data_IF_589238938362
#
_entry.id   IF_589238938362
#
_cell.length_a   1.000
_cell.length_b   1.000
_cell.length_c   1.000
_cell.angle_alpha   90.00
_cell.angle_beta   90.00
_cell.angle_gamma   90.00
#
_symmetry.space_group_name_H-M   'P 1'
#
loop_
_entity.id
_entity.type
_entity.pdbx_description
1 polymer ?
#
# COMPACT_ATOMS: atom_id res chain seq x y z
N UNK A 1 -62.47 -18.99 2.72
CA UNK A 1 -61.71 -18.38 1.52
C UNK A 1 -60.67 -17.73 2.94
N UNK A 2 -59.59 -18.17 2.68
CA UNK A 2 -58.40 -17.87 4.37
C UNK A 2 -57.76 -16.77 3.18
N UNK A 3 -57.48 -15.81 3.79
CA UNK A 3 -56.44 -14.82 3.33
C UNK A 3 -55.02 -15.16 4.27
N UNK A 4 -54.03 -16.24 3.78
CA UNK A 4 -52.92 -15.98 4.50
C UNK A 4 -51.64 -15.16 3.98
N UNK A 5 -51.54 -13.98 4.93
CA UNK A 5 -50.27 -13.23 4.97
C UNK A 5 -49.16 -13.50 4.87
N UNK A 6 -48.56 -13.21 3.91
CA UNK A 6 -47.10 -13.89 3.42
C UNK A 6 -45.83 -12.98 4.29
N UNK A 7 -45.77 -13.54 5.11
CA UNK A 7 -44.71 -12.39 6.44
C UNK A 7 -43.28 -12.93 5.88
N UNK A 8 -42.51 -12.34 5.08
CA UNK A 8 -40.90 -12.58 5.12
C UNK A 8 -40.39 -11.78 6.31
N UNK A 9 -40.31 -12.32 6.78
CA UNK A 9 -39.50 -11.99 7.97
C UNK A 9 -37.87 -11.87 7.52
N UNK A 10 -36.81 -11.10 6.89
CA UNK A 10 -36.12 -10.98 6.34
C UNK A 10 -35.08 -10.78 7.85
N UNK A 11 -34.21 -12.16 8.26
CA UNK A 11 -32.93 -12.39 9.03
C UNK A 11 -32.56 -11.54 8.08
N UNK A 12 -31.63 -10.54 8.82
CA UNK A 12 -30.77 -9.35 8.66
C UNK A 12 -29.37 -10.46 8.47
N UNK A 13 -29.05 -11.22 8.12
CA UNK A 13 -27.21 -11.79 9.01
C UNK A 13 -26.75 -10.83 8.77
N UNK A 14 -25.87 -10.44 9.96
CA UNK A 14 -25.10 -10.54 10.46
C UNK A 14 -23.88 -9.85 9.56
N UNK A 15 -24.13 -8.75 9.29
CA UNK A 15 -23.19 -7.88 8.06
C UNK A 15 -21.95 -7.95 9.07
N UNK A 16 -20.94 -8.74 8.73
CA UNK A 16 -19.47 -9.01 9.20
C UNK A 16 -18.70 -7.43 9.44
N UNK A 17 -18.80 -6.91 10.63
CA UNK A 17 -18.56 -5.23 10.88
C UNK A 17 -16.72 -5.04 9.81
N UNK A 18 -16.81 -4.62 9.02
CA UNK A 18 -15.86 -4.65 8.28
C UNK A 18 -14.55 -3.60 9.35
N UNK A 19 -13.93 -3.56 9.26
CA UNK A 19 -13.38 -3.19 10.65
C UNK A 19 -12.94 -1.85 9.65
N UNK A 20 -13.57 -0.64 10.68
CA UNK A 20 -13.74 0.84 9.88
C UNK A 20 -12.01 0.55 10.20
N UNK A 21 -11.00 1.44 9.24
CA UNK A 21 -9.59 1.37 9.57
C UNK A 21 -9.56 2.80 10.65
N UNK A 22 -9.36 2.76 11.96
CA UNK A 22 -8.87 4.20 12.94
C UNK A 22 -8.70 5.16 11.62
N UNK A 23 -9.34 6.06 11.55
CA UNK A 23 -8.88 7.70 11.31
C UNK A 23 -7.48 7.98 11.56
N UNK A 24 -6.71 7.56 12.57
CA UNK A 24 -5.02 7.81 12.78
C UNK A 24 -4.36 6.65 11.69
N UNK A 25 -5.18 5.56 10.20
CA UNK A 25 -4.26 5.40 9.62
C UNK A 25 -4.61 5.38 8.22
N UNK A 26 -5.61 6.23 8.10
CA UNK A 26 -5.44 7.06 6.53
C UNK A 26 -4.59 7.80 5.92
N UNK A 27 -4.18 8.38 6.45
CA UNK A 27 -2.47 9.39 6.12
C UNK A 27 -1.21 8.63 6.59
N UNK A 28 -1.18 7.34 6.87
CA UNK A 28 0.02 6.49 6.86
C UNK A 28 0.52 6.34 5.23
N UNK A 29 1.64 6.51 5.00
CA UNK A 29 1.70 6.23 3.84
C UNK A 29 2.58 4.77 3.63
N UNK A 30 2.62 4.33 2.11
CA UNK A 30 2.75 2.85 2.11
C UNK A 30 4.75 2.96 2.49
N UNK A 31 4.85 1.79 2.93
CA UNK A 31 6.35 1.07 3.63
C UNK A 31 6.99 1.03 2.24
N UNK A 32 8.33 1.77 1.98
CA UNK A 32 8.78 0.94 0.92
C UNK A 32 9.68 0.08 1.53
N UNK A 33 10.60 -0.69 0.27
CA UNK A 33 11.02 -2.13 0.57
C UNK A 33 11.98 -1.85 1.24
N UNK A 34 11.68 -2.46 2.69
CA UNK A 34 12.64 -2.48 3.75
C UNK A 34 12.10 -4.18 4.18
N UNK A 35 13.25 -4.86 4.72
CA UNK A 35 13.02 -5.71 5.74
C UNK A 35 13.44 -5.69 7.20
N UNK A 36 12.17 -5.65 8.22
CA UNK A 36 11.95 -5.57 9.59
C UNK A 36 12.09 -6.97 10.23
N UNK A 37 12.82 -6.93 10.92
CA UNK A 37 12.64 -8.27 12.03
C UNK A 37 12.28 -7.80 13.57
N UNK A 38 11.65 -8.11 14.41
CA UNK A 38 11.05 -7.61 15.82
C UNK A 38 11.32 -9.04 16.44
N UNK A 39 11.79 -8.28 17.60
CA UNK A 39 12.27 -9.62 19.31
C UNK A 39 11.56 -8.92 20.00
N UNK A 40 10.13 -9.73 20.23
CA UNK A 40 9.28 -9.38 20.99
C UNK A 40 9.81 -10.49 22.03
N UNK A 41 9.21 -9.81 23.76
CA UNK A 41 8.85 -10.43 25.06
C UNK A 41 7.82 -11.10 25.16
N UNK A 42 6.78 -10.09 24.47
CA UNK A 42 5.51 -10.55 25.20
C UNK A 42 4.02 -10.77 23.80
N UNK A 43 3.49 -11.32 24.17
CA UNK A 43 2.17 -11.40 23.02
C UNK A 43 1.51 -9.93 22.82
N UNK A 44 1.48 -9.14 23.64
CA UNK A 44 1.10 -7.85 23.80
C UNK A 44 1.59 -7.15 22.87
N UNK A 45 3.06 -7.40 22.46
CA UNK A 45 3.38 -6.21 21.47
C UNK A 45 3.76 -7.32 20.01
N UNK A 46 3.85 -8.72 19.96
CA UNK A 46 3.96 -9.22 19.13
C UNK A 46 3.00 -9.16 18.48
N UNK A 47 1.83 -9.40 18.86
CA UNK A 47 0.10 -8.99 18.09
C UNK A 47 -0.03 -7.94 17.06
N UNK A 48 0.15 -6.91 17.54
CA UNK A 48 0.23 -5.53 17.10
C UNK A 48 1.15 -6.07 15.79
N UNK A 49 2.04 -6.29 15.54
CA UNK A 49 3.63 -5.79 14.65
C UNK A 49 2.72 -7.42 13.92
N UNK A 50 2.74 -8.34 13.95
CA UNK A 50 2.13 -9.71 13.40
C UNK A 50 0.68 -9.13 12.17
N UNK A 51 -0.19 -8.35 13.07
CA UNK A 51 -1.18 -7.53 11.99
C UNK A 51 -0.60 -6.60 11.41
N UNK A 52 0.12 -5.94 11.82
CA UNK A 52 0.84 -4.58 10.92
C UNK A 52 1.61 -5.58 9.91
N UNK A 53 2.30 -6.35 9.42
CA UNK A 53 2.99 -7.17 8.74
C UNK A 53 1.52 -7.49 7.42
N UNK A 54 0.61 -8.15 7.87
CA UNK A 54 -0.32 -8.03 7.25
C UNK A 54 -1.50 -6.77 6.50
N UNK A 55 -0.91 -5.54 6.85
CA UNK A 55 -1.48 -4.21 6.39
C UNK A 55 -1.07 -4.16 4.82
N UNK A 56 -1.76 -4.09 4.07
CA UNK A 56 -1.69 -3.60 2.64
C UNK A 56 -0.80 -2.57 2.69
N UNK A 57 -0.65 -1.55 3.66
CA UNK A 57 0.50 -0.48 3.28
C UNK A 57 2.31 -1.72 3.19
N UNK A 58 2.12 -2.35 4.09
CA UNK A 58 3.35 -3.40 4.34
C UNK A 58 3.61 -3.89 3.36
N UNK A 59 3.22 -4.21 2.22
CA UNK A 59 3.15 -5.35 0.85
C UNK A 59 4.55 -5.62 0.26
N UNK A 60 5.35 -3.98 -0.04
CA UNK A 60 6.54 -4.16 -0.16
C UNK A 60 7.77 -4.16 1.02
N UNK A 61 6.79 -3.97 1.80
CA UNK A 61 8.48 -4.58 3.23
C UNK A 61 7.82 -6.21 3.95
N UNK A 62 9.12 -6.40 4.17
CA UNK A 62 9.23 -8.60 5.09
C UNK A 62 9.25 -7.75 6.15
N UNK A 63 8.09 -8.11 6.89
CA UNK A 63 8.29 -8.36 8.50
C UNK A 63 8.26 -9.55 8.87
N UNK A 64 9.40 -9.87 10.23
CA UNK A 64 9.29 -11.41 10.69
C UNK A 64 9.41 -11.18 11.90
N UNK A 65 8.63 -11.75 13.32
CA UNK A 65 8.42 -11.79 14.62
C UNK A 65 9.16 -12.80 15.12
N UNK A 66 9.83 -12.52 15.75
CA UNK A 66 10.69 -13.74 17.41
C UNK A 66 10.14 -13.28 18.42
N UNK A 67 10.33 -14.77 19.27
CA UNK A 67 10.15 -14.23 20.82
C UNK A 67 11.99 -14.38 21.53
N UNK A 68 11.87 -13.41 22.36
CA UNK A 68 12.87 -13.23 23.31
C UNK A 68 13.60 -12.11 23.41
N UNK A 69 13.34 -11.13 22.87
CA UNK A 69 13.51 -9.53 23.33
C UNK A 69 14.95 -9.61 22.66
N UNK A 70 15.65 -8.82 23.42
CA UNK A 70 17.33 -8.04 23.25
C UNK A 70 18.37 -8.94 23.60
N UNK A 71 18.10 -10.01 23.97
CA UNK A 71 18.95 -11.52 24.12
C UNK A 71 19.28 -11.62 22.96
N UNK A 72 17.95 -12.55 22.38
CA UNK A 72 17.45 -13.23 21.45
C UNK A 72 17.57 -12.12 20.14
N UNK A 73 18.25 -11.22 19.65
CA UNK A 73 18.38 -10.23 18.55
C UNK A 73 19.66 -10.58 18.85
N UNK A 74 20.20 -10.37 19.93
CA UNK A 74 22.35 -10.65 19.98
C UNK A 74 22.45 -11.77 19.31
N UNK A 75 22.07 -12.64 19.89
CA UNK A 75 22.34 -14.40 19.37
C UNK A 75 21.72 -14.83 17.81
N UNK A 76 20.77 -13.69 17.36
CA UNK A 76 20.73 -14.20 15.60
C UNK A 76 21.69 -13.31 14.84
N UNK A 77 22.00 -12.42 15.50
CA UNK A 77 23.14 -11.46 14.59
C UNK A 77 24.05 -11.98 14.62
N UNK A 78 24.46 -12.67 15.36
CA UNK A 78 26.09 -13.08 15.75
C UNK A 78 25.79 -14.21 13.93
N UNK A 79 25.51 -14.22 13.79
CA UNK A 79 25.48 -15.36 12.37
C UNK A 79 24.76 -15.07 11.09
N UNK A 80 23.92 -13.99 11.59
CA UNK A 80 23.09 -13.53 10.30
C UNK A 80 23.21 -12.03 9.92
N UNK A 81 22.74 -11.54 8.39
CA UNK A 81 22.75 -9.95 8.42
C UNK A 81 21.80 -9.55 9.23
N UNK A 82 21.79 -8.27 9.78
CA UNK A 82 20.45 -7.54 9.90
C UNK A 82 20.25 -6.68 8.91
N UNK A 83 18.68 -6.79 9.46
CA UNK A 83 17.75 -5.68 8.28
C UNK A 83 18.10 -4.84 8.27
N UNK A 84 16.41 -3.82 7.59
CA UNK A 84 16.78 -2.40 7.27
C UNK A 84 16.11 -1.66 8.97
N UNK A 85 15.35 -2.60 9.53
CA UNK A 85 14.64 -2.15 10.70
C UNK A 85 14.72 -3.12 11.79
N UNK A 86 15.22 -3.22 12.81
CA UNK A 86 14.81 -4.20 14.01
C UNK A 86 14.02 -3.04 15.34
N UNK A 87 12.56 -4.16 15.58
CA UNK A 87 12.17 -3.62 16.53
C UNK A 87 12.23 -4.90 17.76
N UNK A 88 12.61 -4.32 19.15
CA UNK A 88 13.02 -4.51 20.26
C UNK A 88 12.19 -4.12 21.51
N UNK A 89 11.32 -5.21 21.38
CA UNK A 89 10.78 -5.25 22.90
C UNK A 89 11.63 -5.33 24.33
N UNK A 90 11.57 -4.58 25.11
CA UNK A 90 12.68 -5.11 26.30
C UNK A 90 11.50 -4.83 27.59
N UNK A 91 11.84 -5.42 28.69
CA UNK A 91 10.95 -5.09 30.29
C UNK A 91 12.08 -4.75 30.84
N UNK A 92 13.76 -4.55 30.34
CA UNK A 92 15.01 -4.49 31.38
C UNK A 92 14.61 -3.14 31.84
N UNK A 93 15.77 -3.25 32.72
CA UNK A 93 16.05 -1.86 33.20
C UNK A 93 16.97 -1.06 32.86
N UNK A 94 17.00 0.38 32.54
CA UNK A 94 18.10 1.29 31.71
C UNK A 94 19.19 1.06 32.17
N UNK A 95 19.97 0.50 32.94
CA UNK A 95 21.25 0.29 33.06
C UNK A 95 21.76 -1.42 32.27
N UNK A 96 20.40 -2.21 32.56
CA UNK A 96 20.91 -3.95 31.73
C UNK A 96 20.58 -3.62 30.34
N UNK A 97 19.51 -2.18 30.21
CA UNK A 97 19.58 -2.25 28.85
C UNK A 97 20.83 -1.44 28.05
N UNK A 98 21.39 -0.24 28.09
CA UNK A 98 21.77 0.10 27.78
C UNK A 98 23.40 -0.65 27.78
N UNK A 99 23.82 -1.72 28.68
CA UNK A 99 24.79 -2.87 28.31
C UNK A 99 24.78 -3.57 27.08
N UNK A 100 23.39 -4.44 26.96
CA UNK A 100 22.91 -4.60 26.04
C UNK A 100 22.70 -4.49 24.77
N UNK A 101 22.18 -3.02 24.33
CA UNK A 101 22.13 -2.78 23.29
C UNK A 101 23.96 -2.04 23.21
N UNK A 102 24.96 -2.24 23.69
CA UNK A 102 26.17 -2.35 23.66
C UNK A 102 26.60 -3.02 22.55
N UNK A 103 25.94 -4.61 23.01
CA UNK A 103 26.21 -5.77 22.65
C UNK A 103 25.90 -6.09 20.92
N UNK A 104 24.22 -5.19 21.26
CA UNK A 104 23.55 -5.20 19.96
C UNK A 104 24.85 -4.45 18.82
N UNK A 105 25.02 -2.82 19.47
CA UNK A 105 25.62 -2.43 18.13
C UNK A 105 27.02 -3.29 17.71
N UNK A 106 27.77 -4.00 18.06
CA UNK A 106 28.73 -4.32 18.06
C UNK A 106 28.87 -6.16 16.75
N UNK A 107 27.12 -6.16 16.58
CA UNK A 107 26.81 -7.20 15.70
C UNK A 107 25.68 -6.65 14.86
N UNK A 108 25.19 -5.28 14.92
CA UNK A 108 24.47 -4.88 14.01
C UNK A 108 25.86 -4.26 12.57
N UNK A 109 24.82 -3.78 11.53
CA UNK A 109 25.20 -3.08 10.66
C UNK A 109 24.57 -1.41 10.85
N UNK A 110 25.62 -0.45 10.81
CA UNK A 110 25.49 0.86 10.99
C UNK A 110 24.43 1.38 10.50
N UNK A 111 23.96 0.86 9.58
CA UNK A 111 22.94 1.59 8.71
C UNK A 111 21.37 1.19 9.19
N UNK A 112 21.47 0.09 9.88
CA UNK A 112 20.32 -0.51 10.56
C UNK A 112 19.72 0.22 11.27
N UNK A 113 18.20 0.25 11.28
CA UNK A 113 17.33 1.81 12.30
C UNK A 113 17.22 0.48 13.40
N UNK A 114 16.97 0.54 14.71
CA UNK A 114 16.81 0.24 16.05
C UNK A 114 16.06 1.01 16.33
N UNK A 115 13.98 0.12 16.52
CA UNK A 115 13.43 0.99 17.40
C UNK A 115 13.13 0.18 18.88
N UNK A 116 12.79 0.60 19.89
CA UNK A 116 12.65 0.21 21.50
C UNK A 116 11.31 0.17 21.60
N UNK A 117 10.16 -1.01 22.00
CA UNK A 117 9.29 -1.01 22.88
C UNK A 117 9.63 -1.38 24.13
N UNK A 118 9.54 -0.22 24.97
CA UNK A 118 9.63 -0.15 26.46
C UNK A 118 8.57 -0.21 27.50
N UNK A 119 8.94 -1.05 28.70
CA UNK A 119 7.93 -0.41 29.32
C UNK A 119 7.69 0.42 30.61
N UNK A 120 8.98 1.46 29.95
CA UNK A 120 8.97 2.81 31.23
C UNK A 120 8.91 3.70 30.59
N UNK A 121 7.49 5.04 30.88
CA UNK A 121 7.36 6.11 30.64
C UNK A 121 8.72 7.30 31.37
N UNK A 122 9.96 7.07 30.62
CA UNK A 122 10.88 7.58 31.37
C UNK A 122 11.79 8.61 30.43
N UNK A 123 11.98 10.28 30.53
CA UNK A 123 12.40 11.11 29.40
C UNK A 123 13.60 10.99 29.47
N UNK A 124 14.21 10.40 30.90
CA UNK A 124 15.93 10.90 30.94
C UNK A 124 16.37 9.15 29.74
N UNK A 125 15.87 8.14 30.13
CA UNK A 125 16.20 7.03 29.17
C UNK A 125 15.49 7.03 27.64
N UNK A 126 14.65 8.00 27.35
CA UNK A 126 14.52 7.94 25.79
C UNK A 126 15.60 9.04 25.56
N UNK A 127 16.09 10.20 26.16
CA UNK A 127 17.39 11.12 25.58
C UNK A 127 18.57 10.35 25.88
N UNK A 128 18.63 9.22 26.40
CA UNK A 128 19.74 8.77 26.56
C UNK A 128 19.84 7.14 25.55
N UNK A 129 18.94 7.12 25.19
CA UNK A 129 18.67 6.01 23.90
C UNK A 129 18.67 6.39 22.68
N UNK A 130 18.61 8.06 22.50
CA UNK A 130 18.27 8.68 21.21
C UNK A 130 20.04 8.91 21.21
N UNK A 131 20.55 9.78 22.16
CA UNK A 131 22.09 9.87 21.77
C UNK A 131 23.26 8.78 21.90
N UNK A 132 22.43 7.50 21.81
CA UNK A 132 23.51 6.07 21.63
C UNK A 132 22.67 5.53 20.40
N UNK A 133 22.34 6.53 19.28
CA UNK A 133 21.73 6.17 18.07
C UNK A 133 20.71 5.20 17.89
N UNK A 134 19.97 5.15 19.12
CA UNK A 134 18.62 4.54 18.85
C UNK A 134 17.41 5.49 18.08
N UNK A 135 16.62 4.78 16.64
CA UNK A 135 16.38 5.96 16.27
C UNK A 135 15.15 6.34 16.45
N UNK A 136 14.35 5.37 17.36
CA UNK A 136 12.92 5.48 18.40
C UNK A 136 12.53 4.81 19.58
N UNK A 137 11.94 5.23 20.28
CA UNK A 137 11.63 4.48 21.69
C UNK A 137 10.11 5.03 22.29
N UNK A 138 9.35 3.70 21.87
CA UNK A 138 7.88 3.77 21.99
C UNK A 138 7.58 3.02 23.36
N UNK A 139 6.83 3.40 24.21
CA UNK A 139 5.99 2.78 25.60
C UNK A 139 5.40 1.75 25.26
N UNK A 140 5.00 0.99 25.47
CA UNK A 140 3.91 0.12 25.33
C UNK A 140 2.90 0.08 26.51
N UNK A 141 1.23 0.09 26.13
CA UNK A 141 0.88 -0.55 24.72
C UNK A 141 1.17 -0.04 23.51
N UNK A 142 1.53 -0.71 22.24
CA UNK A 142 1.76 0.13 21.01
C UNK A 142 0.67 -0.53 20.35
N UNK A 143 -0.29 0.65 19.36
CA UNK A 143 -0.93 0.24 18.71
C UNK A 143 -0.36 0.10 17.09
N UNK A 144 -0.97 -0.28 16.42
CA UNK A 144 -0.63 -0.58 14.44
C UNK A 144 -0.47 0.52 13.90
N UNK A 145 -0.86 1.56 14.57
CA UNK A 145 -0.67 3.15 13.81
C UNK A 145 0.58 3.72 14.31
N UNK A 146 0.81 3.51 15.70
CA UNK A 146 2.58 4.11 16.37
C UNK A 146 3.40 3.33 15.56
N UNK A 147 3.68 1.78 15.21
CA UNK A 147 3.87 1.00 14.77
C UNK A 147 4.63 1.61 13.21
N UNK A 148 3.63 1.95 12.64
CA UNK A 148 3.73 1.98 10.93
C UNK A 148 3.79 4.02 10.85
N UNK A 149 3.41 4.87 11.79
CA UNK A 149 3.68 5.78 11.75
C UNK A 149 5.36 6.02 11.91
N UNK A 150 6.26 5.40 12.36
CA UNK A 150 7.55 5.60 13.19
C UNK A 150 7.90 4.59 11.76
N UNK A 151 7.31 3.72 11.45
CA UNK A 151 7.97 2.99 10.30
C UNK A 151 8.33 3.98 9.15
N UNK A 152 7.36 4.63 8.96
CA UNK A 152 6.80 5.86 7.55
C UNK A 152 7.99 6.79 7.83
N UNK A 153 8.25 7.18 9.50
CA UNK A 153 8.97 8.36 9.22
C UNK A 153 10.13 8.54 9.49
N UNK A 154 10.92 6.97 9.90
CA UNK A 154 12.22 6.24 9.61
C UNK A 154 12.45 6.29 8.02
N UNK A 155 11.58 5.57 7.50
CA UNK A 155 12.27 5.44 5.93
C UNK A 155 11.54 6.52 4.89
N UNK A 156 10.79 7.27 4.82
CA UNK A 156 10.10 8.26 3.97
C UNK A 156 10.86 9.55 4.44
N UNK A 157 11.03 10.16 3.52
CA UNK A 157 11.98 11.88 3.42
C UNK A 157 11.08 12.50 4.05
N UNK A 158 11.33 13.22 5.17
CA UNK A 158 10.10 14.57 5.75
C UNK A 158 9.93 15.24 5.02
N UNK A 159 10.93 15.42 3.75
CA UNK A 159 10.80 16.91 2.87
C UNK A 159 10.03 16.26 1.05
N UNK A 160 9.83 15.14 1.28
CA UNK A 160 9.46 13.85 0.32
C UNK A 160 7.82 15.08 0.32
N UNK A 161 7.33 15.11 -0.96
CA UNK A 161 5.66 15.72 -1.52
C UNK A 161 5.12 14.09 -0.98
N UNK A 162 3.60 14.40 -0.52
CA UNK A 162 2.71 13.10 -0.65
C UNK A 162 2.60 12.29 -1.39
N UNK A 163 2.80 11.34 -1.51
CA UNK A 163 2.29 10.07 -2.63
C UNK A 163 0.82 10.73 -3.02
N UNK A 164 0.88 10.45 -4.31
CA UNK A 164 -0.30 10.50 -4.43
C UNK A 164 -1.41 9.01 -4.48
N UNK A 165 -2.59 9.61 -4.38
CA UNK A 165 -3.83 8.41 -4.35
C UNK A 165 -4.11 8.15 -5.34
N UNK A 166 -3.97 6.04 -5.19
CA UNK A 166 -4.39 5.45 -6.18
C UNK A 166 -6.29 5.01 -6.29
N UNK A 167 -6.82 4.93 -7.18
CA UNK A 167 -7.83 4.90 -7.20
C UNK A 167 -8.36 3.85 -8.50
N UNK A 168 -8.51 2.41 -7.79
CA UNK A 168 -8.56 1.66 -8.91
C UNK A 168 -9.91 1.32 -9.41
N UNK A 169 -10.16 1.51 -10.58
CA UNK A 169 -12.03 1.21 -11.14
C UNK A 169 -12.17 -0.29 -11.62
N UNK A 170 -13.06 -1.37 -11.43
CA UNK A 170 -13.16 -2.42 -12.13
C UNK A 170 -14.35 -2.87 -12.00
N UNK A 171 -14.63 -3.52 -13.49
CA UNK A 171 -15.98 -3.90 -13.50
C UNK A 171 -16.51 -5.26 -12.67
N UNK A 172 -17.39 -5.66 -12.22
CA UNK A 172 -17.76 -7.27 -11.65
C UNK A 172 -17.51 -7.77 -13.20
N UNK A 173 -18.54 -6.95 -14.36
CA UNK A 173 -18.48 -7.58 -15.57
C UNK A 173 -18.50 -6.91 -16.59
N UNK A 174 -17.81 -7.26 -17.68
CA UNK A 174 -17.67 -6.69 -18.41
C UNK A 174 -18.60 -5.75 -18.90
N UNK A 175 -18.38 -4.55 -19.49
CA UNK A 175 -19.43 -3.74 -20.52
C UNK A 175 -20.61 -3.40 -19.40
N UNK A 176 -20.10 -3.35 -17.84
CA UNK A 176 -20.57 -2.38 -17.05
C UNK A 176 -20.37 -0.97 -17.39
N UNK A 177 -19.42 -0.44 -17.66
CA UNK A 177 -19.32 0.77 -17.21
C UNK A 177 -18.33 1.66 -16.81
N UNK A 178 -17.14 0.76 -16.13
CA UNK A 178 -16.73 1.15 -15.35
C UNK A 178 -15.14 2.13 -15.83
N UNK A 179 -15.10 1.81 -17.14
CA UNK A 179 -14.12 2.72 -18.13
C UNK A 179 -14.31 4.11 -17.74
N UNK A 180 -15.94 4.42 -18.62
CA UNK A 180 -16.66 5.34 -18.24
C UNK A 180 -16.78 6.00 -17.08
N UNK A 181 -16.91 5.54 -16.02
CA UNK A 181 -16.73 6.06 -14.45
C UNK A 181 -15.47 6.47 -13.94
N UNK A 182 -14.20 5.38 -14.10
CA UNK A 182 -12.84 6.24 -14.52
C UNK A 182 -12.53 7.40 -14.95
N UNK A 183 -12.66 7.40 -16.20
CA UNK A 183 -12.62 8.53 -16.71
C UNK A 183 -13.43 9.07 -16.41
N UNK A 184 -14.55 9.43 -16.21
CA UNK A 184 -15.24 10.60 -15.46
C UNK A 184 -14.78 10.93 -14.03
N UNK A 185 -14.45 10.37 -13.25
CA UNK A 185 -14.52 10.75 -11.81
C UNK A 185 -12.85 11.10 -11.85
N UNK A 186 -11.85 10.98 -12.95
CA UNK A 186 -10.71 11.79 -13.44
C UNK A 186 -11.11 12.83 -13.93
N UNK A 187 -11.76 13.27 -14.64
CA UNK A 187 -12.34 14.60 -15.78
C UNK A 187 -12.47 15.35 -14.22
N UNK A 188 -13.26 14.87 -13.34
CA UNK A 188 -13.93 15.40 -12.02
C UNK A 188 -12.95 15.89 -11.03
N UNK A 189 -12.01 15.04 -11.12
CA UNK A 189 -11.08 15.55 -10.02
C UNK A 189 -10.40 16.58 -10.45
N UNK A 190 -9.93 16.51 -11.74
CA UNK A 190 -9.27 17.79 -12.41
C UNK A 190 -9.76 19.12 -12.96
N UNK A 191 -11.04 18.91 -12.66
CA UNK A 191 -11.72 20.05 -13.03
C UNK A 191 -12.80 20.81 -11.94
N UNK A 192 -12.95 20.01 -11.28
CA UNK A 192 -13.27 20.32 -10.10
C UNK A 192 -12.93 20.80 -8.59
N UNK A 193 -11.55 19.75 -8.58
CA UNK A 193 -10.75 19.95 -7.45
C UNK A 193 -9.19 21.05 -8.28
N UNK A 194 -9.45 21.19 -9.73
CA UNK A 194 -8.18 21.73 -9.48
C UNK A 194 -6.85 21.02 -9.72
N UNK A 195 -6.84 19.61 -9.49
CA UNK A 195 -5.54 18.75 -8.96
C UNK A 195 -5.21 17.81 -10.03
N UNK A 196 -4.37 17.61 -9.89
CA UNK A 196 -3.34 16.67 -10.44
C UNK A 196 -4.00 15.42 -10.81
N UNK A 197 -4.32 14.97 -12.15
CA UNK A 197 -4.61 13.38 -11.98
C UNK A 197 -3.70 12.80 -13.36
N UNK A 198 -3.29 11.34 -13.14
CA UNK A 198 -3.01 10.38 -14.18
C UNK A 198 -4.18 9.71 -14.17
N UNK A 199 -4.18 9.40 -15.37
CA UNK A 199 -5.31 8.17 -15.44
C UNK A 199 -4.14 7.22 -16.56
N UNK A 200 -4.47 6.00 -15.57
CA UNK A 200 -3.65 4.87 -16.27
C UNK A 200 -4.45 3.85 -17.23
N UNK A 201 -4.92 3.62 -18.20
CA UNK A 201 -5.72 2.75 -19.44
C UNK A 201 -4.87 1.08 -19.05
N UNK A 202 -5.08 0.75 -18.12
CA UNK A 202 -4.30 -0.63 -18.25
C UNK A 202 -5.20 -2.03 -18.56
N UNK A 203 -5.82 -1.35 -19.59
CA UNK A 203 -6.49 -2.43 -20.52
C UNK A 203 -5.78 -2.53 -22.03
N UNK A 204 -4.53 -2.97 -21.76
CA UNK A 204 -3.78 -2.75 -22.79
C UNK A 204 -4.44 -3.48 -24.41
N UNK A 205 -4.92 -4.46 -24.55
CA UNK A 205 -5.39 -4.82 -25.91
C UNK A 205 -6.90 -4.34 -26.18
N UNK A 206 -7.46 -3.28 -25.59
CA UNK A 206 -8.57 -3.25 -25.85
C UNK A 206 -9.01 -1.87 -24.90
N UNK A 207 -8.24 -1.17 -24.43
CA UNK A 207 -8.15 0.24 -23.94
C UNK A 207 -8.99 1.04 -24.50
N UNK A 208 -9.56 2.13 -24.01
CA UNK A 208 -10.43 3.12 -25.23
C UNK A 208 -9.85 4.80 -24.77
N UNK A 209 -9.20 4.71 -23.15
CA UNK A 209 -9.33 6.04 -22.49
C UNK A 209 -8.50 7.35 -23.67
N UNK A 210 -7.75 6.85 -24.85
CA UNK A 210 -6.99 7.60 -25.35
C UNK A 210 -8.14 7.98 -26.50
N UNK A 211 -9.23 7.47 -26.52
CA UNK A 211 -10.26 7.85 -27.62
C UNK A 211 -11.34 8.78 -27.39
N UNK A 212 -11.68 8.30 -25.51
CA UNK A 212 -12.36 8.79 -24.45
C UNK A 212 -11.86 10.27 -24.56
N UNK A 213 -10.48 10.98 -24.37
CA UNK A 213 -10.02 11.86 -24.26
C UNK A 213 -9.19 12.55 -25.22
N UNK A 214 -9.53 12.38 -26.70
CA UNK A 214 -9.44 12.62 -27.75
C UNK A 214 -7.72 12.64 -28.17
N UNK A 215 -7.09 11.68 -27.19
CA UNK A 215 -5.80 11.51 -27.61
C UNK A 215 -5.30 10.44 -28.22
N UNK A 216 -3.57 10.77 -29.24
CA UNK A 216 -3.24 9.22 -30.33
C UNK A 216 -2.09 9.53 -30.17
N UNK A 217 -1.40 9.07 -28.52
CA UNK A 217 -0.20 9.01 -28.52
C UNK A 217 0.47 8.05 -29.11
N UNK A 218 2.04 8.37 -29.22
CA UNK A 218 2.95 7.26 -30.18
C UNK A 218 2.99 6.37 -28.77
N UNK A 219 3.22 6.47 -27.92
CA UNK A 219 3.79 5.73 -26.51
C UNK A 219 3.15 5.72 -25.65
N UNK A 220 2.59 4.99 -24.65
CA UNK A 220 1.64 4.89 -23.54
C UNK A 220 2.47 3.82 -22.31
N UNK A 221 1.68 2.78 -21.65
CA UNK A 221 1.46 2.09 -20.78
C UNK A 221 2.31 1.00 -20.76
N UNK A 222 2.12 0.63 -22.30
CA UNK A 222 3.06 -0.95 -22.84
C UNK A 222 4.44 -0.62 -22.94
N UNK A 223 5.25 0.63 -23.14
CA UNK A 223 6.43 1.45 -23.33
C UNK A 223 6.79 1.13 -21.70
N UNK A 224 5.94 1.49 -21.05
CA UNK A 224 6.20 2.08 -19.46
C UNK A 224 6.42 0.77 -18.67
N UNK A 225 5.46 -0.24 -19.15
CA UNK A 225 5.13 -2.00 -18.31
C UNK A 225 6.61 -2.58 -18.63
N UNK A 226 7.35 -2.39 -20.12
CA UNK A 226 8.36 -3.16 -20.76
C UNK A 226 9.54 -2.59 -20.47
N UNK A 227 9.95 -1.42 -19.68
CA UNK A 227 10.68 -0.53 -19.44
C UNK A 227 11.17 -0.69 -17.80
N UNK A 228 10.70 -1.59 -17.12
CA UNK A 228 10.64 -1.42 -15.14
C UNK A 228 11.65 -1.05 -15.04
N UNK A 229 13.06 -1.63 -15.97
CA UNK A 229 14.01 -1.21 -14.63
C UNK A 229 14.59 0.99 -14.96
N UNK A 230 13.92 1.15 -16.23
CA UNK A 230 14.29 2.31 -16.36
C UNK A 230 13.07 3.24 -15.97
N UNK A 231 12.00 3.15 -15.63
CA UNK A 231 10.78 3.95 -14.99
C UNK A 231 11.52 4.78 -14.11
N UNK A 232 11.29 6.31 -14.35
CA UNK A 232 11.27 7.29 -13.47
C UNK A 232 10.47 8.09 -13.87
N UNK A 233 10.15 9.30 -12.88
CA UNK A 233 9.19 10.59 -13.22
C UNK A 233 9.49 11.30 -14.66
N UNK A 234 10.90 11.67 -14.93
CA UNK A 234 11.02 12.23 -16.70
C UNK A 234 10.72 11.29 -17.50
N UNK A 235 11.00 10.13 -17.44
CA UNK A 235 10.34 9.02 -18.55
C UNK A 235 8.60 8.54 -18.81
N UNK A 236 7.89 8.70 -17.41
CA UNK A 236 6.84 8.87 -17.52
C UNK A 236 6.41 10.19 -17.45
N UNK A 237 6.72 11.58 -17.90
CA UNK A 237 6.11 12.69 -18.57
C UNK A 237 6.30 12.35 -19.73
N UNK A 238 6.91 11.24 -20.46
CA UNK A 238 7.38 11.58 -21.62
C UNK A 238 6.40 10.93 -22.19
N UNK A 239 5.35 9.63 -21.47
CA UNK A 239 4.59 8.92 -22.08
C UNK A 239 3.06 9.09 -21.88
N UNK A 240 2.98 10.27 -21.07
CA UNK A 240 1.76 11.19 -20.29
C UNK A 240 1.31 11.62 -21.76
N UNK A 241 0.32 11.86 -22.13
CA UNK A 241 -0.74 12.72 -23.01
C UNK A 241 -1.63 14.06 -22.15
N UNK A 242 -1.20 14.70 -22.47
CA UNK A 242 -1.65 16.06 -21.49
C UNK A 242 -3.50 16.36 -22.45
N UNK A 243 -4.39 15.43 -21.30
CA UNK A 243 -5.45 16.13 -22.02
C UNK A 243 -6.32 17.35 -21.60
N UNK A 244 -5.93 17.77 -20.09
CA UNK A 244 -6.57 18.85 -20.10
C UNK A 244 -5.32 19.71 -19.14
N UNK A 245 -5.42 20.92 -18.56
CA UNK A 245 -4.81 21.55 -17.78
C UNK A 245 -4.14 20.78 -16.74
N UNK A 246 -4.69 19.67 -15.53
CA UNK A 246 -4.69 19.15 -14.63
C UNK A 246 -5.10 17.31 -14.60
N UNK A 247 -5.09 17.00 -15.85
CA UNK A 247 -5.56 15.37 -16.59
C UNK A 247 -4.51 14.75 -17.66
N UNK A 248 -3.91 14.56 -17.28
CA UNK A 248 -2.74 13.08 -17.99
C UNK A 248 -3.45 11.79 -18.08
N UNK A 249 -3.05 11.38 -19.49
CA UNK A 249 -3.52 9.78 -19.47
C UNK A 249 -2.05 9.15 -20.12
N UNK A 250 -1.42 8.37 -19.40
CA UNK A 250 -0.80 7.03 -19.52
C UNK A 250 -1.55 6.03 -20.73
N UNK A 251 -1.89 6.39 -22.31
CA UNK A 251 -2.57 5.60 -23.10
C UNK A 251 -2.57 3.96 -23.15
N UNK A 252 -3.71 3.00 -23.29
CA UNK A 252 -3.67 1.60 -24.12
C UNK A 252 -2.53 1.60 -25.49
N UNK A 253 -1.87 0.93 -25.40
CA UNK A 253 -1.44 0.72 -27.14
C UNK A 253 -3.28 0.80 -28.26
N UNK A 254 -2.90 1.18 -29.26
CA UNK A 254 -3.60 1.51 -30.26
C UNK A 254 -3.76 0.22 -31.55
N UNK A 255 -2.52 -0.37 -31.21
CA UNK A 255 -2.23 -1.41 -32.09
C UNK A 255 -2.28 -3.04 -31.37
N UNK A 256 -3.26 -4.32 -32.23
CA UNK A 256 -3.28 -5.73 -31.36
C UNK A 256 -1.57 -5.88 -32.05
N UNK A 257 -0.82 -5.63 -32.18
CA UNK A 257 0.60 -6.12 -32.74
C UNK A 257 1.22 -7.26 -31.93
N UNK A 258 0.90 -7.34 -30.78
CA UNK A 258 1.87 -8.10 -29.51
C UNK A 258 0.40 -8.60 -28.59
N UNK A 259 0.81 -9.83 -27.65
CA UNK A 259 0.24 -10.39 -26.36
C UNK A 259 0.93 -9.88 -25.14
N UNK A 260 -0.17 -9.71 -24.66
CA UNK A 260 0.58 -8.94 -23.22
C UNK A 260 0.29 -10.17 -22.22
N UNK A 261 1.25 -10.67 -21.63
CA UNK A 261 1.34 -11.64 -20.77
C UNK A 261 2.47 -10.73 -19.36
N UNK A 262 1.91 -10.27 -18.18
CA UNK A 262 2.54 -10.13 -17.34
C UNK A 262 2.22 -10.76 -15.86
N UNK A 263 3.34 -10.76 -15.40
CA UNK A 263 3.97 -11.06 -13.86
C UNK A 263 2.86 -10.52 -12.94
N UNK A 264 2.84 -11.03 -11.93
CA UNK A 264 1.95 -9.50 -10.51
C UNK A 264 2.17 -8.53 -10.24
N UNK A 265 3.77 -8.41 -10.73
CA UNK A 265 4.30 -7.18 -10.14
C UNK A 265 4.50 -6.54 -11.85
N UNK A 266 3.97 -6.35 -12.61
CA UNK A 266 4.35 -5.58 -13.56
C UNK A 266 4.19 -4.11 -13.83
N UNK A 267 3.16 -3.82 -12.81
CA UNK A 267 2.47 -2.74 -12.77
C UNK A 267 2.64 -1.55 -11.56
N UNK A 268 3.41 -2.69 -10.17
CA UNK A 268 3.84 -2.04 -9.16
C UNK A 268 4.66 -0.75 -9.76
N UNK A 269 6.03 -0.45 -9.98
CA UNK A 269 6.85 0.34 -10.41
C UNK A 269 6.24 1.18 -11.09
N UNK A 270 5.46 0.98 -12.37
CA UNK A 270 4.60 2.25 -12.99
C UNK A 270 4.18 2.80 -11.91
N UNK A 271 2.59 2.25 -11.05
CA UNK A 271 1.53 2.96 -10.40
C UNK A 271 2.74 4.10 -9.21
N UNK A 272 3.77 2.47 -8.50
CA UNK A 272 4.85 3.77 -7.95
C UNK A 272 5.17 5.06 -8.11
N UNK A 273 5.95 5.31 -9.53
CA UNK A 273 6.33 6.23 -10.28
C UNK A 273 5.59 7.32 -10.29
N UNK A 274 3.70 6.98 -10.76
CA UNK A 274 2.55 7.83 -11.01
C UNK A 274 1.82 8.34 -9.76
N UNK A 275 2.52 8.04 -8.48
CA UNK A 275 1.67 8.69 -7.44
C UNK A 275 2.73 9.32 -7.05
N UNK A 276 3.79 9.53 -7.24
CA UNK A 276 4.81 10.44 -7.26
C UNK A 276 4.42 11.82 -7.69
N UNK A 277 4.38 11.67 -9.24
CA UNK A 277 3.90 12.45 -10.16
C UNK A 277 3.18 13.09 -10.12
N UNK A 278 1.27 12.85 -9.79
CA UNK A 278 0.45 13.61 -9.49
C UNK A 278 -0.29 13.06 -7.89
N UNK A 279 -1.25 14.07 -7.30
CA UNK A 279 -1.84 13.94 -6.40
C UNK A 279 -2.75 12.56 -6.73
N UNK A 280 -3.57 13.01 -7.62
CA UNK A 280 -4.18 11.44 -8.09
C UNK A 280 -3.66 10.49 -8.95
N UNK A 281 -4.02 9.25 -8.58
CA UNK A 281 -4.06 8.29 -9.72
C UNK A 281 -5.40 7.35 -10.30
N UNK A 282 -5.72 7.39 -11.14
CA UNK A 282 -7.14 6.48 -11.51
C UNK A 282 -6.62 5.07 -12.50
N UNK A 283 -6.71 4.11 -12.19
CA UNK A 283 -6.32 3.25 -12.35
C UNK A 283 -7.56 2.42 -13.12
N UNK A 284 -7.45 2.96 -14.35
CA UNK A 284 -8.99 1.61 -15.36
C UNK A 284 -8.39 0.19 -15.54
N UNK A 285 -9.22 -0.64 -14.81
CA UNK A 285 -8.48 -2.10 -14.56
C UNK A 285 -9.15 -2.89 -15.58
N UNK A 286 -8.70 -3.83 -16.60
CA UNK A 286 -9.57 -4.65 -17.54
C UNK A 286 -10.64 -5.52 -16.47
N UNK A 287 -11.71 -5.93 -17.07
CA UNK A 287 -12.39 -7.19 -16.33
C UNK A 287 -11.75 -8.33 -16.58
N UNK A 288 -10.47 -8.42 -16.36
CA UNK A 288 -9.48 -9.45 -16.09
C UNK A 288 -9.28 -10.21 -15.06
N UNK A 289 -9.33 -11.35 -14.34
CA UNK A 289 -8.97 -11.80 -13.12
C UNK A 289 -7.29 -12.48 -13.08
N UNK A 290 -6.38 -11.87 -13.04
CA UNK A 290 -5.13 -12.85 -13.10
C UNK A 290 -3.79 -12.03 -12.07
N UNK A 291 -2.88 -12.51 -12.10
CA UNK A 291 -1.95 -12.34 -10.64
C UNK A 291 -1.86 -10.75 -10.73
N UNK A 292 -1.58 -9.80 -11.91
CA UNK A 292 -1.11 -8.47 -11.63
C UNK A 292 -2.25 -7.81 -11.30
N UNK A 293 -3.83 -7.75 -12.00
CA UNK A 293 -4.90 -7.32 -11.10
C UNK A 293 -5.18 -7.41 -10.42
N UNK A 294 -5.27 -8.62 -9.62
CA UNK A 294 -5.51 -8.87 -8.56
C UNK A 294 -4.07 -8.21 -7.39
N UNK A 295 -3.04 -7.85 -7.36
CA UNK A 295 -2.29 -7.20 -6.97
C UNK A 295 -2.34 -5.68 -7.34
N UNK A 296 -2.79 -4.80 -8.40
CA UNK A 296 -3.10 -3.88 -8.35
C UNK A 296 -3.66 -3.40 -7.39
N UNK A 297 -5.23 -4.57 -7.09
CA UNK A 297 -6.15 -4.32 -6.43
C UNK A 297 -5.96 -3.54 -5.16
N UNK A 298 -5.01 -5.16 -4.69
CA UNK A 298 -4.57 -5.63 -3.18
C UNK A 298 -3.85 -3.89 -2.73
N UNK A 299 -3.05 -3.31 -3.85
CA UNK A 299 -2.10 -1.98 -3.47
C UNK A 299 -2.56 -0.96 -3.79
N UNK A 300 -3.71 -0.93 -4.22
CA UNK A 300 -4.76 0.51 -4.06
C UNK A 300 -5.21 0.93 -3.06
N UNK A 301 -4.74 2.24 -3.37
CA UNK A 301 -5.46 3.27 -1.77
C UNK A 301 -7.80 2.77 -1.93
N UNK A 302 -8.19 3.04 -2.68
CA UNK A 302 -9.31 2.64 -2.84
C UNK A 302 -9.76 2.30 -4.70
N UNK A 303 -10.59 1.00 -3.85
CA UNK A 303 -11.37 0.52 -5.25
C UNK A 303 -12.39 0.44 -5.07
N UNK A 304 -12.91 0.69 -6.36
CA UNK A 304 -14.31 1.07 -6.99
C UNK A 304 -14.81 -0.24 -7.69
N UNK A 305 -15.66 -0.87 -7.34
CA UNK A 305 -16.34 -1.96 -8.41
C UNK A 305 -17.49 -1.54 -8.60
N UNK A 306 -17.31 -1.59 -9.92
CA UNK A 306 -18.68 -1.10 -10.73
C UNK A 306 -19.72 -2.17 -11.19
N UNK A 307 -20.91 -2.41 -10.97
CA UNK A 307 -21.86 -3.56 -10.62
C UNK A 307 -23.22 -2.65 -11.12
N UNK A 308 -23.91 -3.73 -12.10
CA UNK A 308 -25.00 -3.39 -12.80
C UNK A 308 -26.15 -4.88 -11.46
N UNK A 309 -27.30 -4.19 -11.04
CA UNK A 309 -28.41 -4.79 -10.49
C UNK A 309 -28.99 -6.46 -10.99
N UNK A 310 -27.74 -6.87 -11.85
CA UNK A 310 -27.74 -8.54 -12.35
C UNK A 310 -27.49 -9.40 -11.24
N UNK A 311 -27.82 -10.54 -11.21
CA UNK A 311 -27.84 -11.87 -10.46
C UNK A 311 -25.60 -11.87 -10.50
N UNK A 312 -25.53 -12.07 -12.05
CA UNK A 312 -24.22 -12.15 -11.97
C UNK A 312 -23.25 -11.19 -11.85
N UNK A 313 -24.04 -10.03 -11.93
CA UNK A 313 -22.79 -8.66 -11.39
C UNK A 313 -22.40 -8.77 -9.71
N UNK A 314 -23.54 -8.88 -9.31
CA UNK A 314 -23.95 -9.22 -7.09
C UNK A 314 -22.84 -10.32 -6.73
N UNK A 315 -23.00 -11.75 -7.78
CA UNK A 315 -21.78 -12.33 -7.00
C UNK A 315 -20.79 -12.47 -7.71
N UNK A 316 -20.51 -11.64 -8.72
CA UNK A 316 -18.85 -11.32 -8.97
C UNK A 316 -18.07 -10.54 -8.27
N UNK A 317 -18.64 -9.39 -8.18
CA UNK A 317 -18.80 -8.29 -6.83
C UNK A 317 -18.27 -8.77 -5.54
N UNK A 318 -19.15 -9.57 -5.18
CA UNK A 318 -19.14 -10.83 -3.66
C UNK A 318 -17.64 -11.28 -3.84
N UNK A 319 -17.55 -11.93 -4.92
CA UNK A 319 -16.20 -12.78 -4.88
C UNK A 319 -14.68 -11.86 -4.98
N UNK A 320 -14.95 -10.63 -5.43
CA UNK A 320 -13.77 -9.46 -5.51
C UNK A 320 -13.40 -8.81 -4.09
N UNK A 321 -14.89 -8.61 -3.42
CA UNK A 321 -14.37 -8.42 -1.78
C UNK A 321 -14.41 -9.39 -0.79
N UNK A 322 -14.68 -10.51 -1.09
CA UNK A 322 -14.38 -11.68 -0.53
C UNK A 322 -12.55 -11.92 -0.84
#
# INVERSE_FOLDING_TARGET
MSDAAFNPEIEVADVAETAVEPDSLRDVRPVPRITIQAFCETQGVAGPIERMAEDRRMVKAQARVYMGGLGAAVEFYQSAPTPNLIILETTLVPDELMNGLGALAEVCDPSTHVVIIGHHNDVSLYRDLKRNGISEYLVAPVSIADIMTIITTLFTDPEAEPLGRTLAFMGAKGGVGSSTIAHNVAWSIATLFESGVVVADMDLPFGTANINFDQDPAQGIAEAVFSTDRIDEVYLDRLLATCAEHLSLLAAPSMLDKVYDFDAEAFTQLVDVAQRSAPAVVLDIPHVWNGWTRRTLETADEVVIVATPELANLRNAKNMVD
#
